data_IF_980695321172
#
_entry.id   IF_980695321172
#
_cell.length_a   1.000
_cell.length_b   1.000
_cell.length_c   1.000
_cell.angle_alpha   90.00
_cell.angle_beta   90.00
_cell.angle_gamma   90.00
#
_symmetry.space_group_name_H-M   'P 1'
#
loop_
_entity.id
_entity.type
_entity.pdbx_description
1 polymer ?
#
# COMPACT_ATOMS: atom_id res chain seq x y z
N UNK A 1 -18.54 5.49 -16.43
CA UNK A 1 -17.56 5.64 -14.75
C UNK A 1 -16.32 6.28 -16.05
N UNK A 2 -16.28 8.11 -16.02
CA UNK A 2 -15.34 8.46 -16.59
C UNK A 2 -14.06 8.22 -16.34
N UNK A 3 -13.51 7.26 -16.62
CA UNK A 3 -11.94 6.64 -16.07
C UNK A 3 -11.10 7.38 -16.27
N UNK A 4 -10.06 8.03 -15.32
CA UNK A 4 -9.23 8.97 -15.08
C UNK A 4 -7.85 8.71 -14.09
N UNK A 5 -7.07 9.43 -14.30
CA UNK A 5 -5.97 8.67 -13.59
C UNK A 5 -5.72 10.53 -12.50
N UNK A 6 -5.28 10.23 -11.45
CA UNK A 6 -4.77 11.25 -11.43
C UNK A 6 -2.96 10.86 -11.06
N UNK A 7 -1.84 11.10 -11.19
CA UNK A 7 -0.65 11.30 -10.95
C UNK A 7 -0.30 12.31 -9.89
N UNK A 8 0.82 12.35 -8.64
CA UNK A 8 1.17 13.07 -8.22
C UNK A 8 2.54 12.69 -8.12
N UNK A 9 3.35 13.96 -7.78
CA UNK A 9 4.60 14.21 -8.27
C UNK A 9 5.10 14.75 -7.23
N UNK A 10 6.44 15.43 -7.47
CA UNK A 10 7.63 16.29 -7.32
C UNK A 10 6.97 16.53 -5.65
N UNK A 11 7.18 15.66 -4.45
CA UNK A 11 6.99 15.80 -3.06
C UNK A 11 8.17 16.90 -2.26
N UNK A 12 7.40 17.43 -1.77
CA UNK A 12 7.82 18.16 -0.83
C UNK A 12 8.39 18.23 0.25
N UNK A 13 7.14 16.98 1.20
CA UNK A 13 7.26 16.72 2.51
C UNK A 13 6.99 15.03 2.57
N UNK A 14 7.71 13.93 3.35
CA UNK A 14 7.72 12.88 3.54
C UNK A 14 7.48 12.73 4.98
N UNK A 15 6.18 11.86 5.61
CA UNK A 15 5.81 11.82 6.73
C UNK A 15 6.33 10.25 7.06
N UNK A 16 6.70 9.86 8.14
CA UNK A 16 6.82 8.61 8.66
C UNK A 16 5.88 8.18 9.54
N UNK A 17 4.97 7.28 10.08
CA UNK A 17 3.84 7.07 11.00
C UNK A 17 4.82 6.06 12.27
N UNK A 18 4.59 6.47 13.24
CA UNK A 18 5.09 5.76 14.41
C UNK A 18 4.35 6.10 15.42
N UNK A 19 4.22 4.85 16.45
CA UNK A 19 3.68 4.98 17.67
C UNK A 19 3.31 6.29 18.39
N UNK A 20 4.58 7.33 18.21
CA UNK A 20 4.39 8.39 18.83
C UNK A 20 3.96 9.51 18.39
N UNK A 21 4.35 9.33 16.87
CA UNK A 21 3.64 10.88 16.44
C UNK A 21 1.83 10.68 15.56
N UNK A 22 1.78 9.35 15.96
CA UNK A 22 -0.03 8.88 15.11
C UNK A 22 -0.67 10.05 15.32
N UNK A 23 -0.86 10.15 16.81
CA UNK A 23 -1.96 10.81 17.52
C UNK A 23 -1.80 12.25 16.96
N UNK A 24 -0.15 12.82 17.13
CA UNK A 24 -0.01 13.95 16.31
C UNK A 24 -0.50 14.05 15.46
N UNK A 25 0.01 13.17 14.18
CA UNK A 25 -0.51 13.42 13.11
C UNK A 25 -1.89 13.65 12.54
N UNK A 26 -2.67 12.94 12.95
CA UNK A 26 -4.23 12.95 13.04
C UNK A 26 -4.91 14.31 13.14
N UNK A 27 -4.45 15.05 14.43
CA UNK A 27 -4.98 15.91 14.62
C UNK A 27 -4.44 17.39 14.54
N UNK A 28 -3.33 17.05 13.40
CA UNK A 28 -2.59 18.02 12.31
C UNK A 28 -3.72 17.76 11.00
N UNK A 29 -4.02 16.86 11.03
CA UNK A 29 -5.39 16.59 9.57
C UNK A 29 -6.64 17.87 9.57
N UNK A 30 -7.29 17.66 11.13
CA UNK A 30 -8.45 18.43 11.59
C UNK A 30 -8.06 20.04 11.16
N UNK A 31 -6.40 20.21 11.10
CA UNK A 31 -6.61 21.74 11.35
C UNK A 31 -6.01 22.13 9.69
N UNK A 32 -5.87 21.40 8.72
CA UNK A 32 -5.86 21.72 7.40
C UNK A 32 -6.42 22.38 6.61
N UNK A 33 -6.33 23.44 6.42
CA UNK A 33 -6.57 24.68 5.56
C UNK A 33 -6.65 24.38 4.39
N UNK A 34 -7.26 24.22 3.33
CA UNK A 34 -7.13 23.19 1.85
C UNK A 34 -7.41 23.98 0.85
N UNK A 35 -6.26 25.31 1.12
CA UNK A 35 -6.46 26.43 -0.07
C UNK A 35 -6.11 26.33 -1.89
N UNK A 36 -5.43 25.35 -1.72
CA UNK A 36 -4.88 24.48 -3.31
C UNK A 36 -5.12 23.48 -3.69
N UNK A 37 -5.51 22.39 -4.56
CA UNK A 37 -5.14 21.36 -4.75
C UNK A 37 -4.36 20.80 -4.33
N UNK A 38 -2.88 21.02 -4.49
CA UNK A 38 -1.67 20.42 -4.07
C UNK A 38 -1.63 20.78 -2.54
N UNK A 39 -3.02 21.22 -1.63
CA UNK A 39 -2.58 21.09 -0.02
C UNK A 39 -3.25 19.44 0.59
N UNK A 40 -2.34 18.51 -0.10
CA UNK A 40 -2.87 17.49 0.38
C UNK A 40 -2.19 16.45 0.45
N UNK A 41 -2.16 15.24 1.51
CA UNK A 41 -1.39 14.24 1.38
C UNK A 41 -1.92 13.11 0.93
N UNK A 42 -0.64 12.11 0.64
CA UNK A 42 -1.38 11.33 -0.18
C UNK A 42 -0.62 9.90 -0.14
N UNK A 43 -1.13 8.60 0.65
CA UNK A 43 -0.13 8.10 1.21
C UNK A 43 -1.00 6.66 2.07
N UNK A 44 -0.37 5.96 2.53
CA UNK A 44 -1.36 4.43 3.49
C UNK A 44 -1.19 4.50 4.62
N UNK A 45 -2.15 4.33 5.55
CA UNK A 45 -1.99 3.49 7.08
C UNK A 45 -1.54 2.21 6.96
N UNK A 46 -0.80 1.82 7.91
CA UNK A 46 -0.34 0.39 8.10
C UNK A 46 -1.32 -0.34 8.60
N UNK A 47 -1.71 -1.13 8.81
CA UNK A 47 -2.89 -2.07 9.80
C UNK A 47 -2.37 -2.30 11.50
N UNK A 48 -1.30 -2.23 11.58
CA UNK A 48 -0.42 -2.41 13.01
C UNK A 48 -1.07 -1.03 13.38
N UNK A 49 -1.02 0.08 12.51
CA UNK A 49 -1.50 1.37 13.57
C UNK A 49 -3.12 1.41 14.13
N UNK A 50 -3.66 0.30 13.83
CA UNK A 50 -5.24 0.01 14.72
C UNK A 50 -4.95 -0.17 15.93
N UNK A 51 -3.86 -1.36 16.30
CA UNK A 51 -3.53 -1.96 17.34
C UNK A 51 -2.88 -0.72 18.27
N UNK A 52 -2.61 0.02 17.90
CA UNK A 52 -2.16 1.22 19.11
C UNK A 52 -3.49 2.30 19.49
N UNK A 53 -3.92 2.43 18.25
CA UNK A 53 -5.31 3.57 18.67
C UNK A 53 -6.26 2.65 19.67
N UNK A 54 -6.68 1.48 19.34
CA UNK A 54 -7.17 0.58 20.01
C UNK A 54 -6.82 -0.21 21.32
N UNK A 55 -5.74 0.35 21.39
CA UNK A 55 -5.12 -0.39 22.71
C UNK A 55 -4.58 -2.18 22.99
N UNK A 56 -4.54 -2.38 21.60
CA UNK A 56 -4.32 -3.98 21.45
C UNK A 56 -3.49 -4.62 20.96
N UNK A 57 -3.15 -5.25 22.18
CA UNK A 57 -1.62 -6.05 22.58
C UNK A 57 -1.81 -7.30 22.02
N UNK A 58 -1.44 -7.06 20.64
CA UNK A 58 -1.11 -8.53 19.47
C UNK A 58 -0.18 -8.72 19.54
N UNK A 59 0.32 -10.54 20.12
CA UNK A 59 1.49 -10.83 19.96
C UNK A 59 2.06 -10.36 18.21
N UNK A 60 3.33 -9.34 18.46
CA UNK A 60 4.35 -9.26 17.70
C UNK A 60 4.66 -10.44 16.43
N UNK A 61 4.52 -10.61 15.10
CA UNK A 61 4.63 -11.46 14.39
C UNK A 61 5.89 -10.87 14.00
N UNK A 62 6.40 -11.98 13.77
CA UNK A 62 8.17 -12.05 12.72
C UNK A 62 8.19 -10.85 12.01
N UNK A 63 9.01 -9.49 12.46
CA UNK A 63 9.43 -8.41 11.90
C UNK A 63 8.77 -8.15 10.18
N UNK A 64 8.06 -7.96 10.21
CA UNK A 64 7.72 -7.47 8.44
C UNK A 64 8.60 -5.96 8.49
N UNK A 65 9.41 -5.70 8.41
CA UNK A 65 9.87 -4.30 8.22
C UNK A 65 9.13 -3.53 7.24
N UNK A 66 7.17 -2.84 7.95
CA UNK A 66 6.80 -2.13 6.86
C UNK A 66 6.81 -1.49 8.01
N UNK A 67 6.31 0.40 7.26
CA UNK A 67 6.01 1.53 8.10
C UNK A 67 4.59 1.47 8.49
N UNK A 68 4.18 1.79 9.33
CA UNK A 68 2.94 2.63 9.94
C UNK A 68 1.98 3.09 9.30
N UNK A 69 2.43 3.39 8.32
CA UNK A 69 2.41 4.65 7.72
C UNK A 69 3.24 5.35 6.93
N UNK A 70 3.07 6.21 5.56
CA UNK A 70 3.88 6.98 5.25
C UNK A 70 2.70 7.85 4.46
N UNK A 71 3.25 9.09 4.12
CA UNK A 71 2.43 10.50 3.84
C UNK A 71 3.34 11.10 2.71
N UNK A 72 2.76 11.61 1.96
CA UNK A 72 3.64 12.54 1.14
C UNK A 72 2.75 13.53 0.64
N UNK A 73 3.39 14.69 1.15
CA UNK A 73 2.78 16.36 0.23
C UNK A 73 3.50 16.11 -1.43
N UNK A 74 2.44 15.79 -2.19
CA UNK A 74 2.79 16.45 -3.68
C UNK A 74 3.05 17.97 -3.87
N UNK A 75 3.75 18.08 -4.76
CA UNK A 75 3.97 19.65 -5.30
C UNK A 75 3.05 19.75 -7.03
N UNK A 76 3.48 18.57 -7.74
CA UNK A 76 2.47 18.54 -8.98
C UNK A 76 1.50 17.29 -8.51
N UNK A 77 0.18 17.56 -9.54
CA UNK A 77 -0.49 16.72 -10.00
C UNK A 77 -1.13 16.95 -11.20
N UNK A 78 -1.14 15.57 -12.08
CA UNK A 78 -1.42 15.41 -13.21
C UNK A 78 -2.30 14.89 -13.15
N UNK A 79 -3.97 15.37 -13.96
CA UNK A 79 -4.61 14.83 -13.63
C UNK A 79 -5.40 14.10 -15.75
N UNK A 80 -5.19 13.00 -15.83
CA UNK A 80 -5.70 12.63 -17.07
C UNK A 80 -7.15 11.64 -17.02
N UNK A 81 -7.91 12.64 -18.41
CA UNK A 81 -8.89 12.12 -18.55
C UNK A 81 -9.26 12.34 -19.64
N UNK A 82 -10.44 12.88 -20.21
CA UNK A 82 -10.53 13.65 -21.61
C UNK A 82 -9.56 14.49 -22.32
N UNK A 83 -8.88 15.57 -21.14
CA UNK A 83 -7.83 16.41 -21.60
C UNK A 83 -6.93 15.97 -20.49
N UNK A 84 -5.57 16.07 -20.71
CA UNK A 84 -4.68 16.28 -19.45
C UNK A 84 -4.60 17.87 -18.75
N UNK A 85 -4.73 17.75 -17.58
CA UNK A 85 -4.38 18.63 -17.03
C UNK A 85 -3.17 18.73 -15.31
N UNK A 86 -2.34 19.59 -15.79
CA UNK A 86 -1.34 19.40 -14.84
C UNK A 86 -1.59 21.04 -13.80
N UNK A 87 -1.33 20.95 -12.34
CA UNK A 87 -1.37 21.77 -11.49
C UNK A 87 0.06 21.68 -10.58
N UNK A 88 1.14 22.79 -10.63
CA UNK A 88 1.89 22.31 -10.13
C UNK A 88 2.35 23.66 -9.21
N UNK A 89 3.00 23.37 -8.05
CA UNK A 89 3.80 24.92 -7.58
C UNK A 89 5.02 24.65 -8.06
N UNK A 90 5.47 23.84 -8.77
CA UNK A 90 7.10 24.07 -9.05
C UNK A 90 7.32 24.30 -10.51
N UNK A 91 8.07 25.31 -11.05
CA UNK A 91 8.09 26.40 -11.91
C UNK A 91 8.81 25.33 -13.22
N UNK A 92 9.17 24.09 -13.01
CA UNK A 92 10.00 23.18 -13.85
C UNK A 92 10.16 22.31 -13.20
N UNK A 93 9.40 21.04 -14.50
CA UNK A 93 9.43 19.86 -13.91
C UNK A 93 9.89 18.67 -14.75
N UNK A 94 11.54 18.36 -14.41
CA UNK A 94 12.06 16.96 -15.44
C UNK A 94 11.49 15.97 -15.00
N UNK A 95 10.93 15.72 -15.76
CA UNK A 95 10.44 13.92 -15.93
C UNK A 95 11.31 13.14 -16.43
N UNK A 96 12.45 12.06 -15.56
CA UNK A 96 12.95 11.42 -15.58
C UNK A 96 12.32 9.82 -16.06
N UNK A 97 12.17 9.33 -17.04
CA UNK A 97 11.62 8.07 -17.31
C UNK A 97 12.81 7.03 -17.33
N UNK A 98 12.94 6.81 -16.05
CA UNK A 98 13.87 5.48 -15.75
C UNK A 98 12.98 4.14 -16.08
N UNK A 99 13.26 3.77 -17.36
CA UNK A 99 12.80 2.29 -18.08
C UNK A 99 13.62 1.55 -17.02
N UNK A 100 13.43 0.21 -16.35
CA UNK A 100 14.47 -0.80 -15.94
C UNK A 100 13.80 -1.91 -16.19
N UNK A 101 14.62 -2.34 -17.06
CA UNK A 101 13.55 -4.19 -16.93
C UNK A 101 13.20 -4.79 -15.78
N UNK A 102 12.20 -5.61 -15.36
CA UNK A 102 11.75 -6.46 -15.19
C UNK A 102 12.47 -7.97 -14.74
N UNK A 103 13.48 -8.37 -13.79
CA UNK A 103 14.35 -9.53 -14.29
C UNK A 103 13.70 -10.78 -12.66
N UNK A 104 12.88 -11.87 -13.50
CA UNK A 104 13.22 -12.62 -12.61
C UNK A 104 14.46 -13.38 -12.10
N UNK A 105 15.12 -13.55 -10.85
CA UNK A 105 15.99 -14.11 -10.65
C UNK A 105 16.16 -15.55 -10.28
N UNK A 106 14.42 -15.78 -9.52
CA UNK A 106 14.74 -17.30 -9.48
C UNK A 106 13.17 -17.93 -9.30
N UNK A 107 13.16 -18.80 -9.58
CA UNK A 107 11.34 -19.53 -9.32
C UNK A 107 10.71 -18.93 -7.80
N UNK A 108 9.50 -19.01 -7.82
CA UNK A 108 8.48 -18.80 -6.97
C UNK A 108 8.36 -19.96 -5.90
N UNK A 109 8.84 -19.48 -4.66
CA UNK A 109 8.41 -20.97 -3.80
C UNK A 109 7.72 -20.47 -2.59
N UNK A 110 6.84 -21.67 -2.38
CA UNK A 110 5.41 -21.24 -1.31
C UNK A 110 6.36 -21.29 0.15
N UNK A 111 5.85 -20.65 0.85
CA UNK A 111 6.18 -20.55 2.42
C UNK A 111 5.35 -21.69 3.13
N UNK A 112 4.57 -22.38 2.71
CA UNK A 112 4.22 -23.78 3.31
C UNK A 112 4.46 -25.02 2.67
N UNK A 113 4.11 -26.07 2.78
CA UNK A 113 4.00 -27.24 1.70
C UNK A 113 2.86 -27.97 2.01
N UNK A 114 2.14 -28.64 0.83
CA UNK A 114 0.88 -29.50 1.16
C UNK A 114 0.88 -29.91 2.58
N UNK A 115 1.07 -30.63 2.55
CA UNK A 115 1.09 -31.34 4.47
C UNK A 115 1.01 -30.40 5.32
N UNK A 116 1.68 -29.55 5.32
CA UNK A 116 1.47 -28.70 6.20
C UNK A 116 0.12 -27.67 5.91
N UNK A 117 -0.14 -27.40 5.03
CA UNK A 117 -1.55 -26.46 4.70
C UNK A 117 -2.36 -27.49 5.31
N UNK A 118 -2.51 -28.73 4.14
CA UNK A 118 -3.46 -30.10 4.81
C UNK A 118 -3.48 -29.89 6.27
N UNK A 119 -2.77 -30.05 7.44
CA UNK A 119 -2.95 -29.90 8.76
C UNK A 119 -3.55 -28.56 9.24
N UNK A 120 -3.26 -27.41 9.04
CA UNK A 120 -3.71 -26.18 9.34
C UNK A 120 -4.89 -26.26 8.61
N UNK A 121 -5.87 -27.05 7.68
CA UNK A 121 -6.89 -26.70 7.30
C UNK A 121 -7.58 -27.59 7.86
N UNK A 122 -7.46 -28.80 8.27
CA UNK A 122 -7.89 -29.64 8.94
C UNK A 122 -8.70 -29.34 10.29
N UNK A 123 -7.48 -28.70 10.71
CA UNK A 123 -7.42 -28.10 12.26
C UNK A 123 -8.56 -26.92 12.13
N UNK A 124 -8.46 -26.13 11.04
CA UNK A 124 -9.43 -24.63 11.48
C UNK A 124 -11.10 -25.14 10.66
N UNK A 125 -10.95 -26.25 10.18
CA UNK A 125 -12.06 -26.91 9.34
C UNK A 125 -13.04 -27.74 10.52
N UNK A 126 -12.00 -28.24 12.12
CA UNK A 126 -13.03 -28.48 13.09
C UNK A 126 -13.28 -27.30 13.90
N UNK A 127 -12.60 -26.48 13.61
CA UNK A 127 -13.12 -25.16 15.05
C UNK A 127 -14.27 -24.83 14.56
N UNK A 128 -14.54 -24.66 12.86
CA UNK A 128 -15.72 -24.01 12.36
C UNK A 128 -16.91 -25.09 12.11
N UNK A 129 -16.34 -26.60 12.47
CA UNK A 129 -17.72 -27.43 12.61
C UNK A 129 -17.91 -27.74 14.11
N UNK A 130 -16.66 -27.05 15.11
CA UNK A 130 -17.38 -26.53 16.79
C UNK A 130 -18.34 -25.81 16.99
N UNK A 131 -18.22 -24.50 16.07
CA UNK A 131 -18.81 -23.43 16.20
C UNK A 131 -17.92 -22.00 16.83
N UNK A 132 -16.47 -22.53 16.78
CA UNK A 132 -15.76 -21.58 17.69
C UNK A 132 -15.42 -20.51 16.42
N UNK A 133 -15.71 -20.32 15.46
CA UNK A 133 -15.67 -19.40 14.27
C UNK A 133 -16.70 -19.96 13.19
N UNK A 134 -16.94 -18.84 12.19
CA UNK A 134 -17.97 -19.45 11.22
C UNK A 134 -16.85 -19.21 9.77
N UNK A 135 -15.80 -18.62 9.87
CA UNK A 135 -15.14 -18.32 8.67
C UNK A 135 -13.38 -18.34 8.94
N UNK A 136 -12.71 -18.90 8.48
CA UNK A 136 -11.22 -19.06 8.75
C UNK A 136 -10.65 -18.62 7.06
N UNK A 137 -9.88 -17.51 6.98
CA UNK A 137 -8.74 -17.25 6.09
C UNK A 137 -7.44 -18.15 5.76
N UNK A 138 -7.12 -18.61 4.99
CA UNK A 138 -5.93 -19.44 5.33
C UNK A 138 -5.03 -18.72 4.00
N UNK A 139 -4.02 -17.69 4.58
CA UNK A 139 -3.22 -17.02 3.46
C UNK A 139 -1.56 -17.79 3.47
N UNK A 140 -1.35 -18.35 1.94
CA UNK A 140 0.01 -18.48 1.36
C UNK A 140 0.59 -17.32 0.97
N UNK A 141 1.57 -17.58 1.08
CA UNK A 141 2.69 -16.56 0.45
C UNK A 141 4.03 -17.55 -0.45
N UNK A 142 4.01 -16.76 -1.78
CA UNK A 142 4.69 -16.51 -2.45
C UNK A 142 5.89 -15.81 -2.72
N UNK A 143 7.41 -16.50 -2.66
CA UNK A 143 8.87 -15.51 -2.62
C UNK A 143 9.36 -15.99 -3.61
N UNK A 144 9.93 -14.78 -4.35
CA UNK A 144 11.10 -14.91 -5.33
C UNK A 144 12.07 -14.50 -5.20
N UNK A 145 13.19 -14.35 -6.02
CA UNK A 145 14.39 -12.91 -5.87
C UNK A 145 13.56 -12.35 -7.29
N UNK A 146 13.96 -11.17 -7.34
CA UNK A 146 13.42 -10.45 -8.93
C UNK A 146 13.91 -8.81 -8.56
N UNK A 147 14.76 -8.39 -9.93
CA UNK A 147 14.89 -7.09 -9.46
C UNK A 147 13.74 -6.31 -10.35
N UNK A 148 13.14 -5.70 -9.64
CA UNK A 148 11.36 -5.01 -10.14
C UNK A 148 11.17 -3.86 -10.37
N UNK A 149 11.23 -3.01 -11.17
CA UNK A 149 10.82 -1.78 -11.11
C UNK A 149 9.47 -1.55 -10.92
N UNK A 150 9.13 -1.31 -9.78
CA UNK A 150 7.86 -0.97 -9.06
C UNK A 150 6.27 -0.16 -9.98
N UNK A 151 7.04 0.77 -10.32
CA UNK A 151 6.58 1.28 -11.26
C UNK A 151 5.64 0.71 -12.64
N UNK A 152 6.37 -0.04 -13.37
CA UNK A 152 6.11 -0.88 -14.46
C UNK A 152 5.26 -1.93 -14.13
N UNK A 153 6.19 -2.50 -12.81
CA UNK A 153 5.21 -3.42 -12.42
C UNK A 153 3.82 -3.09 -11.77
N UNK A 154 3.65 -2.10 -11.43
CA UNK A 154 2.23 -1.74 -11.11
C UNK A 154 1.05 -1.13 -12.28
N UNK A 155 1.85 -0.46 -13.63
CA UNK A 155 1.13 -0.23 -14.80
C UNK A 155 1.21 -1.74 -15.51
N UNK A 156 1.73 -2.96 -15.04
CA UNK A 156 1.65 -4.37 -16.26
C UNK A 156 0.17 -4.75 -15.32
N UNK A 157 0.36 -4.94 -13.97
CA UNK A 157 -0.81 -5.12 -13.24
C UNK A 157 -1.93 -4.16 -13.33
N UNK A 158 -2.30 -3.64 -13.74
CA UNK A 158 -3.20 -2.22 -13.65
C UNK A 158 -4.27 -2.85 -15.25
N UNK A 159 -3.34 -3.24 -16.36
CA UNK A 159 -3.86 -3.50 -17.48
C UNK A 159 -4.53 -4.74 -16.89
N UNK A 160 -3.66 -5.57 -16.42
CA UNK A 160 -4.59 -7.08 -16.43
C UNK A 160 -5.25 -7.36 -15.29
N UNK A 161 -5.46 -6.54 -14.65
CA UNK A 161 -6.30 -6.87 -13.07
C UNK A 161 -6.50 -5.32 -12.35
N UNK A 162 -7.45 -4.41 -13.55
CA UNK A 162 -7.35 -3.37 -12.66
C UNK A 162 -8.33 -3.11 -11.41
N UNK A 163 -7.57 -2.56 -10.37
CA UNK A 163 -8.70 -2.62 -9.59
C UNK A 163 -9.49 -1.09 -9.32
N UNK A 164 -10.36 -0.80 -9.17
CA UNK A 164 -11.05 0.66 -8.80
C UNK A 164 -10.39 1.60 -8.09
N UNK A 165 -9.26 1.18 -6.81
CA UNK A 165 -8.70 2.19 -6.29
C UNK A 165 -6.80 1.38 -5.84
N UNK A 166 -6.62 2.19 -7.23
CA UNK A 166 -5.06 0.99 -7.06
C UNK A 166 -4.18 2.77 -7.29
#
# INVERSE_FOLDING_TARGET
MDGGYNIYTDFSKKIILHNKNVINFLNSFKKLNYKKETDLYIGFFGYEILNNLLGLKIKKQKKINFYKGVFYKPETIIKIRKKISITSNIKSNKFNSFFQSTKILSPFKLNIDFKKYKKIFDTFSKKIRSGETYQIKICTKYKNKSQINPVNFFWKLMKTNASPES
#
